data_IF_640193220810
#
_entry.id   IF_640193220810
#
_cell.length_a   1.000
_cell.length_b   1.000
_cell.length_c   1.000
_cell.angle_alpha   90.00
_cell.angle_beta   90.00
_cell.angle_gamma   90.00
#
_symmetry.space_group_name_H-M   'P 1'
#
loop_
_entity.id
_entity.type
_entity.pdbx_description
1 polymer ?
#
# COMPACT_ATOMS: atom_id res chain seq x y z
N UNK A 1 -12.35 8.67 17.83
CA UNK A 1 -11.59 7.51 17.62
C UNK A 1 -11.12 8.16 16.20
N UNK A 2 -9.69 7.89 15.51
CA UNK A 2 -9.34 8.54 14.49
C UNK A 2 -9.77 7.40 13.44
N UNK A 3 -10.32 7.48 12.28
CA UNK A 3 -10.11 6.93 11.29
C UNK A 3 -8.60 6.53 10.66
N UNK A 4 -7.70 5.36 10.59
CA UNK A 4 -7.03 5.25 9.90
C UNK A 4 -7.26 4.89 8.58
N UNK A 5 -6.89 5.59 7.94
CA UNK A 5 -6.66 5.73 5.93
C UNK A 5 -5.95 4.80 5.73
N UNK A 6 -6.17 3.34 4.68
CA UNK A 6 -5.68 3.05 4.23
C UNK A 6 -5.93 3.26 2.26
N UNK A 7 -4.68 3.43 1.79
CA UNK A 7 -4.53 3.68 0.20
C UNK A 7 -3.96 2.17 -0.57
N UNK A 8 -4.72 1.27 -1.17
CA UNK A 8 -4.34 0.15 -2.06
C UNK A 8 -4.26 0.74 -3.59
N UNK A 9 -3.06 0.41 -4.27
CA UNK A 9 -2.58 0.33 -4.49
C UNK A 9 -2.19 -0.64 -5.51
N UNK A 10 -2.69 -1.41 -6.57
CA UNK A 10 -2.85 -2.59 -7.42
C UNK A 10 -3.70 -2.76 -8.09
N UNK A 11 -2.58 -3.07 -9.62
CA UNK A 11 -4.10 -2.98 -10.75
C UNK A 11 -4.90 -3.93 -11.25
N UNK A 12 -4.94 -5.43 -10.29
CA UNK A 12 -5.87 -6.33 -10.28
C UNK A 12 -7.45 -5.43 -9.24
N UNK A 13 -8.29 -5.15 -9.96
CA UNK A 13 -9.35 -4.86 -8.93
C UNK A 13 -9.85 -5.55 -8.09
N UNK A 14 -10.01 -7.28 -8.40
CA UNK A 14 -10.51 -8.25 -7.86
C UNK A 14 -9.35 -8.34 -6.35
N UNK A 15 -8.09 -7.95 -6.22
CA UNK A 15 -7.25 -7.99 -5.20
C UNK A 15 -7.87 -6.67 -4.63
N UNK A 16 -7.74 -5.53 -5.40
CA UNK A 16 -8.19 -4.39 -4.43
C UNK A 16 -9.39 -4.69 -3.59
N UNK A 17 -10.27 -5.22 -4.07
CA UNK A 17 -11.47 -4.81 -3.45
C UNK A 17 -11.46 -6.30 -2.21
N UNK A 18 -11.13 -7.17 -2.40
CA UNK A 18 -10.76 -8.32 -1.86
C UNK A 18 -9.55 -7.73 0.03
N UNK A 19 -9.03 -6.91 -0.48
CA UNK A 19 -7.71 -6.42 0.61
C UNK A 19 -8.20 -5.02 1.15
N UNK A 20 -9.48 -4.19 0.42
CA UNK A 20 -10.37 -3.38 1.06
C UNK A 20 -11.21 -4.17 2.31
N UNK A 21 -11.95 -4.71 1.50
CA UNK A 21 -12.78 -5.67 2.35
C UNK A 21 -12.28 -6.49 3.55
N UNK A 22 -11.54 -6.81 3.79
CA UNK A 22 -10.64 -7.60 5.15
C UNK A 22 -10.45 -6.20 5.92
N UNK A 23 -9.59 -4.96 5.37
CA UNK A 23 -9.26 -3.73 6.53
C UNK A 23 -10.36 -3.35 6.60
N UNK A 24 -11.71 -3.61 5.78
CA UNK A 24 -12.93 -2.66 6.56
C UNK A 24 -13.28 -3.12 7.56
N UNK A 25 -13.43 -4.70 7.41
CA UNK A 25 -13.92 -5.49 8.86
C UNK A 25 -12.87 -5.30 10.17
N UNK A 26 -12.10 -4.42 9.84
CA UNK A 26 -10.75 -4.58 11.00
C UNK A 26 -11.59 -2.75 11.46
N UNK A 27 -12.25 -2.08 10.87
CA UNK A 27 -12.55 -0.99 10.66
C UNK A 27 -11.75 0.40 10.24
N UNK A 28 -10.62 0.18 8.95
CA UNK A 28 -9.71 0.72 8.51
C UNK A 28 -10.39 1.35 7.29
N UNK A 29 -10.70 2.47 6.91
CA UNK A 29 -11.12 2.97 5.99
C UNK A 29 -9.77 3.13 5.08
N UNK A 30 -11.18 2.75 3.76
CA UNK A 30 -9.86 2.71 2.37
C UNK A 30 -10.03 3.63 1.25
N UNK A 31 -9.08 3.46 0.37
CA UNK A 31 -9.37 4.14 -0.84
C UNK A 31 -8.70 3.17 -1.96
N UNK A 32 -8.80 3.30 -3.21
CA UNK A 32 -8.11 2.31 -4.43
C UNK A 32 -7.94 2.74 -5.29
N UNK A 33 -6.62 2.14 -5.88
CA UNK A 33 -5.92 3.40 -6.86
C UNK A 33 -5.11 2.14 -8.27
N UNK A 34 -5.66 2.15 -8.88
CA UNK A 34 -5.42 1.07 -9.68
C UNK A 34 -3.61 1.39 -10.84
N UNK A 35 -2.69 2.31 -9.96
CA UNK A 35 -1.55 2.58 -10.74
C UNK A 35 -1.12 3.70 -10.05
N UNK A 36 0.07 3.74 -10.22
CA UNK A 36 0.64 4.97 -9.02
C UNK A 36 0.40 6.05 -9.13
N UNK A 37 0.30 6.42 -11.04
CA UNK A 37 -0.21 7.76 -10.99
C UNK A 37 -2.09 8.32 -10.49
N UNK A 38 -2.72 6.83 -10.36
CA UNK A 38 -4.15 7.48 -9.92
C UNK A 38 -3.59 7.63 -7.95
N UNK A 39 -2.86 6.58 -7.59
CA UNK A 39 -2.32 7.05 -6.30
C UNK A 39 -1.85 8.35 -6.02
N UNK A 40 -0.82 8.90 -6.86
CA UNK A 40 -0.31 10.24 -6.09
C UNK A 40 -1.55 11.06 -6.53
N UNK A 41 -2.60 10.97 -7.41
CA UNK A 41 -3.58 11.92 -7.38
C UNK A 41 -4.36 11.64 -6.22
N UNK A 42 -4.51 10.10 -5.36
CA UNK A 42 -5.56 9.89 -4.98
C UNK A 42 -5.01 10.61 -3.21
N UNK A 43 -3.58 10.98 -3.37
CA UNK A 43 -2.80 11.61 -1.79
C UNK A 43 -2.91 12.84 -2.00
N UNK A 44 -3.11 13.57 -3.04
CA UNK A 44 -3.21 14.72 -3.54
C UNK A 44 -4.55 15.42 -2.91
N UNK A 45 -5.86 15.13 -2.79
CA UNK A 45 -7.03 14.73 -2.39
C UNK A 45 -6.87 14.77 -0.66
N UNK A 46 -6.72 13.29 -0.82
CA UNK A 46 -6.46 13.22 0.57
C UNK A 46 -5.73 12.08 1.40
N UNK A 47 -4.54 12.60 2.31
CA UNK A 47 -3.22 12.03 2.56
C UNK A 47 -4.06 10.87 3.41
N UNK A 48 -3.46 9.19 3.07
CA UNK A 48 -3.37 7.96 4.01
C UNK A 48 -3.01 8.29 5.12
N UNK A 49 -3.18 7.65 5.86
CA UNK A 49 -1.73 7.01 7.13
C UNK A 49 -0.88 5.92 6.61
N UNK A 50 -1.36 4.54 5.57
CA UNK A 50 -0.73 3.92 4.87
C UNK A 50 -0.95 3.50 3.73
N UNK A 51 0.12 3.08 2.70
CA UNK A 51 -0.04 2.78 1.58
C UNK A 51 0.38 1.00 1.37
N UNK A 52 -0.30 0.37 1.11
CA UNK A 52 -0.37 -0.93 0.34
C UNK A 52 -0.22 -0.88 -0.52
N UNK A 53 1.08 -1.08 -1.51
CA UNK A 53 2.04 -1.27 -3.08
C UNK A 53 2.00 -2.12 -3.78
N UNK A 54 1.48 -2.63 -4.62
CA UNK A 54 1.64 -3.41 -5.73
C UNK A 54 3.28 -2.69 -6.20
N UNK A 55 3.76 -3.47 -6.50
CA UNK A 55 5.07 -3.23 -7.12
C UNK A 55 5.21 -3.18 -8.94
N UNK A 56 4.46 -3.95 -9.79
CA UNK A 56 4.34 -4.28 -10.97
C UNK A 56 2.82 -3.97 -11.62
N UNK A 57 3.07 -2.61 -11.97
CA UNK A 57 1.31 -1.66 -12.31
C UNK A 57 1.72 -1.21 -13.96
N UNK A 58 0.36 -1.24 -14.31
CA UNK A 58 0.47 -0.25 -15.84
C UNK A 58 1.49 1.08 -15.79
N UNK A 59 1.14 2.03 -16.41
CA UNK A 59 1.25 3.52 -16.52
C UNK A 59 2.69 3.88 -15.76
N UNK A 60 2.27 4.19 -13.82
CA UNK A 60 3.24 3.85 -12.97
C UNK A 60 3.67 3.05 -12.29
N UNK A 61 4.54 2.12 -11.91
CA UNK A 61 4.50 0.92 -11.38
C UNK A 61 4.96 1.54 -9.91
N UNK A 62 5.34 0.46 -8.82
CA UNK A 62 5.73 0.84 -7.45
C UNK A 62 7.18 1.23 -7.55
N UNK A 63 8.14 1.43 -8.02
CA UNK A 63 9.77 1.75 -8.15
C UNK A 63 9.03 3.53 -8.74
N UNK A 64 8.71 3.64 -9.34
CA UNK A 64 8.21 4.72 -10.21
C UNK A 64 7.57 5.84 -9.01
N UNK A 65 6.28 5.15 -8.65
CA UNK A 65 5.72 6.05 -7.40
C UNK A 65 6.24 6.47 -6.34
N UNK A 66 6.90 5.60 -6.03
CA UNK A 66 8.39 5.45 -4.18
C UNK A 66 9.09 6.64 -4.75
N UNK A 67 9.49 6.89 -6.16
CA UNK A 67 10.60 7.70 -6.25
C UNK A 67 9.79 9.00 -6.86
N UNK A 68 8.85 9.01 -6.82
CA UNK A 68 8.15 10.24 -7.05
C UNK A 68 7.65 10.95 -5.83
N UNK A 69 6.67 9.73 -4.86
CA UNK A 69 6.93 10.04 -3.49
C UNK A 69 7.17 11.03 -2.61
N UNK A 70 9.18 10.27 -2.90
CA UNK A 70 10.54 10.56 -2.41
C UNK A 70 10.50 12.35 -2.84
N UNK A 71 10.78 12.64 -4.07
CA UNK A 71 10.87 13.67 -4.72
C UNK A 71 9.72 14.91 -4.12
N UNK A 72 8.41 14.41 -3.60
CA UNK A 72 7.56 15.52 -3.62
C UNK A 72 7.70 15.30 -1.85
N UNK A 73 8.81 14.99 -1.18
CA UNK A 73 9.34 14.66 0.40
C UNK A 73 7.92 14.21 0.99
N UNK A 74 6.93 13.12 0.46
CA UNK A 74 6.15 12.55 1.32
C UNK A 74 6.12 11.29 1.61
N UNK A 75 6.17 11.53 3.47
CA UNK A 75 6.51 10.81 4.16
C UNK A 75 5.38 9.54 5.19
N UNK A 76 4.41 9.29 3.90
CA UNK A 76 4.02 8.26 4.59
C UNK A 76 4.26 6.62 4.81
N UNK A 77 3.99 5.63 5.20
CA UNK A 77 4.57 4.41 5.57
C UNK A 77 3.93 3.54 4.50
N UNK A 78 4.69 2.71 3.69
CA UNK A 78 4.43 1.69 2.76
C UNK A 78 4.77 0.81 2.62
N UNK A 79 3.87 -0.16 3.24
CA UNK A 79 3.96 -2.18 2.98
C UNK A 79 3.82 -2.80 1.47
N UNK A 80 4.63 -3.15 0.67
CA UNK A 80 5.10 -3.27 -0.68
C UNK A 80 4.17 -4.63 -0.03
N UNK A 81 3.27 -4.85 -1.35
CA UNK A 81 2.38 -6.23 -1.52
C UNK A 81 2.77 -6.62 -2.92
N UNK A 82 3.29 -8.13 -3.29
CA UNK A 82 3.58 -8.64 -4.59
C UNK A 82 3.48 -9.83 -4.43
N UNK A 83 3.12 -10.40 -5.90
CA UNK A 83 3.26 -11.83 -5.71
C UNK A 83 4.95 -12.73 -6.14
N UNK A 84 5.73 -11.40 -6.12
CA UNK A 84 7.05 -12.36 -6.01
C UNK A 84 7.66 -12.54 -5.27
N UNK A 85 8.76 -13.84 -5.04
CA UNK A 85 9.14 -14.07 -4.07
C UNK A 85 10.39 -12.98 -3.41
N UNK A 86 10.53 -11.76 -4.07
CA UNK A 86 11.07 -10.74 -4.12
C UNK A 86 10.73 -9.44 -3.15
N UNK A 87 9.50 -9.65 -2.75
CA UNK A 87 8.67 -8.96 -2.10
C UNK A 87 9.44 -7.93 -1.10
N UNK A 88 10.15 -8.39 -0.10
CA UNK A 88 11.08 -8.10 0.78
C UNK A 88 12.46 -7.23 0.19
N UNK A 89 12.91 -7.91 -0.65
CA UNK A 89 13.77 -7.14 -1.28
C UNK A 89 13.90 -5.68 -2.18
N UNK A 90 12.91 -6.02 -2.84
CA UNK A 90 11.92 -4.81 -3.62
C UNK A 90 11.26 -3.61 -2.60
N UNK A 91 10.34 -4.13 -1.54
CA UNK A 91 10.64 -3.26 -0.23
C UNK A 91 11.41 -2.32 0.23
N UNK A 92 13.41 -3.37 0.47
CA UNK A 92 14.24 -2.20 0.52
C UNK A 92 14.58 -1.49 -0.34
N UNK A 93 14.24 -2.19 -1.59
CA UNK A 93 14.82 -1.04 -2.62
C UNK A 93 14.38 0.79 -2.79
N UNK A 94 12.90 0.68 -2.49
CA UNK A 94 12.42 1.73 -2.36
C UNK A 94 11.86 2.16 -0.85
N UNK A 95 12.67 1.41 0.24
CA UNK A 95 12.65 2.19 1.88
C UNK A 95 11.71 1.77 2.31
N UNK A 96 10.58 1.14 2.11
CA UNK A 96 9.66 0.58 2.36
C UNK A 96 9.38 0.36 3.77
N UNK A 97 8.14 0.32 4.74
CA UNK A 97 8.20 -0.21 6.06
C UNK A 97 7.90 -1.44 6.21
N UNK A 98 7.20 -2.04 5.57
CA UNK A 98 7.15 -3.94 5.56
C UNK A 98 6.93 -4.39 4.26
N UNK A 99 6.78 -5.40 3.75
CA UNK A 99 6.30 -6.31 2.71
C UNK A 99 5.46 -7.60 2.90
N UNK A 100 4.40 -7.56 2.09
CA UNK A 100 3.59 -8.75 2.00
C UNK A 100 3.90 -9.55 0.89
N UNK A 101 3.83 -11.00 0.83
CA UNK A 101 4.01 -11.89 -0.01
C UNK A 101 2.71 -12.54 -0.55
N UNK A 102 1.92 -12.46 -2.11
CA UNK A 102 1.14 -12.47 -2.20
C UNK A 102 0.85 -14.26 -2.47
N UNK A 103 0.14 -15.22 -2.58
CA UNK A 103 -1.09 -14.90 -1.17
C UNK A 103 -1.00 -14.50 -0.17
N UNK A 104 -1.46 -13.74 0.81
CA UNK A 104 -1.79 -13.98 1.96
C UNK A 104 -2.81 -13.56 2.56
N UNK A 105 -2.72 -14.41 3.88
CA UNK A 105 -4.44 -14.60 4.64
C UNK A 105 -4.73 -12.89 5.15
N UNK A 106 -5.75 -13.04 5.69
CA UNK A 106 -6.88 -11.92 6.52
C UNK A 106 -5.54 -11.39 7.99
N UNK A 107 -5.44 -12.87 8.42
CA UNK A 107 -4.28 -12.57 9.70
C UNK A 107 -2.72 -12.15 9.43
N UNK A 108 -2.40 -12.14 8.17
CA UNK A 108 -1.02 -11.53 7.97
C UNK A 108 -1.03 -10.16 7.68
N UNK A 109 -2.26 -9.39 6.49
CA UNK A 109 -2.34 -8.30 6.65
C UNK A 109 -2.62 -7.23 7.51
N UNK A 110 -3.60 -8.08 8.17
CA UNK A 110 -3.75 -7.31 9.74
C UNK A 110 -2.90 -7.05 10.39
N UNK A 111 -1.77 -7.87 10.85
CA UNK A 111 -0.57 -8.45 11.70
C UNK A 111 0.35 -6.60 11.37
N UNK A 112 0.61 -6.79 10.01
CA UNK A 112 1.43 -6.33 9.12
C UNK A 112 0.80 -4.42 9.32
N UNK A 113 -0.32 -4.43 8.62
CA UNK A 113 -0.89 -3.43 8.90
C UNK A 113 -0.82 -2.46 10.72
N UNK A 114 -1.10 -2.88 11.35
CA UNK A 114 -1.20 -3.04 12.87
C UNK A 114 0.32 -2.96 13.41
N UNK A 115 1.48 -3.74 12.96
CA UNK A 115 2.46 -3.23 13.13
C UNK A 115 2.95 -1.85 12.47
N UNK A 116 2.73 -1.88 11.60
CA UNK A 116 3.37 -0.51 10.83
C UNK A 116 2.76 0.71 11.24
N UNK A 117 1.46 0.84 11.82
CA UNK A 117 0.76 2.35 11.98
C UNK A 117 1.46 2.41 13.12
N UNK A 118 1.53 0.94 14.38
CA UNK A 118 1.93 1.32 15.10
C UNK A 118 3.16 1.84 15.56
N UNK A 119 3.77 1.61 14.24
CA UNK A 119 5.81 2.04 14.66
C UNK A 119 5.75 3.78 14.33
N UNK A 120 4.65 3.96 13.74
CA UNK A 120 4.92 5.85 13.58
C UNK A 120 4.68 6.22 14.87
#
# INVERSE_FOLDING_TARGET
>A
MDDIRVLIVDDEPDIRATVAEMLEIEGYSTEEAANGADALAAIERRQPDLILLDMRMPVLDGWGFAAEMSRREMAIPIVVMTAARDAARWASEIAATASLSKPFGFDDLIRTVNEVRGAA
#
